data_IF_068006235234
#
_entry.id   IF_068006235234
#
_cell.length_a   1.000
_cell.length_b   1.000
_cell.length_c   1.000
_cell.angle_alpha   90.00
_cell.angle_beta   90.00
_cell.angle_gamma   90.00
#
_symmetry.space_group_name_H-M   'P 1'
#
loop_
_entity.id
_entity.type
_entity.pdbx_description
1 polymer ?
#
# COMPACT_ATOMS: atom_id res chain seq x y z
N UNK A 1 27.73 -55.19 -64.36
CA UNK A 1 26.63 -54.42 -64.51
C UNK A 1 25.78 -54.66 -62.91
N UNK A 2 27.02 -54.27 -62.16
CA UNK A 2 26.30 -54.58 -60.19
C UNK A 2 25.57 -53.63 -60.10
N UNK A 3 23.92 -53.53 -60.08
CA UNK A 3 23.19 -52.82 -59.45
C UNK A 3 23.81 -52.43 -58.05
N UNK A 4 24.13 -51.54 -57.38
CA UNK A 4 24.11 -50.96 -56.13
C UNK A 4 22.86 -50.91 -55.28
N UNK A 5 22.07 -52.06 -54.61
CA UNK A 5 21.23 -51.57 -53.67
C UNK A 5 21.34 -50.20 -53.08
N UNK A 6 20.51 -49.06 -53.51
CA UNK A 6 20.25 -47.90 -52.31
C UNK A 6 19.95 -48.53 -51.62
N UNK A 7 19.86 -49.15 -50.27
CA UNK A 7 18.94 -48.69 -49.14
C UNK A 7 18.25 -47.66 -48.98
N UNK A 8 17.33 -46.70 -49.62
CA UNK A 8 16.62 -45.74 -48.49
C UNK A 8 16.24 -46.28 -47.50
N UNK A 9 16.97 -46.01 -46.20
CA UNK A 9 16.49 -46.21 -45.27
C UNK A 9 15.05 -45.62 -44.91
N UNK A 10 14.17 -46.29 -45.16
CA UNK A 10 12.64 -45.78 -44.99
C UNK A 10 12.37 -44.83 -43.61
N UNK A 11 11.66 -43.86 -43.63
CA UNK A 11 12.07 -42.98 -42.69
C UNK A 11 10.79 -43.34 -41.43
N UNK A 12 11.24 -44.52 -40.83
CA UNK A 12 10.25 -44.81 -39.62
C UNK A 12 9.34 -44.03 -38.72
N UNK A 13 7.87 -45.07 -38.95
CA UNK A 13 6.97 -43.75 -38.52
C UNK A 13 6.82 -44.38 -37.14
N UNK A 14 7.66 -45.26 -36.62
CA UNK A 14 7.85 -45.52 -34.92
C UNK A 14 7.91 -44.20 -34.24
N UNK A 15 7.09 -44.42 -33.19
CA UNK A 15 6.97 -43.18 -32.46
C UNK A 15 8.92 -43.34 -30.98
N UNK A 16 9.51 -42.02 -30.91
CA UNK A 16 10.43 -42.37 -30.28
C UNK A 16 10.02 -42.94 -28.70
N UNK A 17 10.79 -44.42 -28.50
CA UNK A 17 11.43 -44.50 -27.50
C UNK A 17 11.88 -44.50 -26.46
N UNK A 18 11.62 -43.61 -25.90
CA UNK A 18 11.95 -42.52 -24.93
C UNK A 18 11.44 -42.63 -23.40
N UNK A 19 11.88 -42.58 -22.44
CA UNK A 19 10.96 -42.49 -21.07
C UNK A 19 9.60 -41.28 -21.15
N UNK A 20 10.23 -40.08 -21.44
CA UNK A 20 9.73 -39.13 -21.85
C UNK A 20 8.55 -39.07 -23.07
N UNK A 21 8.38 -39.39 -23.94
CA UNK A 21 7.63 -39.70 -25.16
C UNK A 21 6.63 -41.17 -24.61
N UNK A 22 7.09 -41.70 -24.42
CA UNK A 22 6.39 -43.09 -23.67
C UNK A 22 5.86 -42.56 -22.31
N UNK A 23 5.55 -41.41 -22.04
CA UNK A 23 4.62 -41.43 -20.28
C UNK A 23 5.11 -42.27 -19.67
N UNK A 24 6.10 -42.91 -19.37
CA UNK A 24 7.17 -43.60 -18.30
C UNK A 24 8.10 -42.94 -17.30
N UNK A 25 8.26 -41.81 -17.12
CA UNK A 25 9.27 -41.17 -16.24
C UNK A 25 8.74 -41.81 -14.48
N UNK A 26 9.25 -41.44 -14.01
CA UNK A 26 9.45 -42.11 -12.54
C UNK A 26 8.37 -41.14 -12.15
N UNK A 27 7.28 -41.37 -11.89
CA UNK A 27 6.50 -40.58 -10.93
C UNK A 27 6.14 -40.53 -9.28
N UNK A 28 6.16 -39.95 -8.66
CA UNK A 28 5.41 -39.52 -7.56
C UNK A 28 4.24 -40.04 -7.11
N UNK A 29 3.43 -40.71 -6.65
CA UNK A 29 1.99 -40.79 -7.15
C UNK A 29 1.25 -41.08 -5.40
N UNK A 30 1.21 -40.03 -4.44
CA UNK A 30 1.27 -39.96 -3.46
C UNK A 30 -0.76 -40.03 -3.45
N UNK A 31 -0.99 -41.49 -2.69
CA UNK A 31 -2.25 -41.29 -2.17
C UNK A 31 -2.39 -40.71 -0.77
N UNK A 32 -3.83 -39.93 -0.63
CA UNK A 32 -3.93 -39.35 0.35
C UNK A 32 -5.25 -40.27 0.92
N UNK A 33 -4.61 -41.68 1.31
CA UNK A 33 -5.74 -41.92 2.72
C UNK A 33 -6.29 -41.14 3.74
N UNK A 34 -7.24 -41.58 4.15
CA UNK A 34 -7.83 -40.66 5.62
C UNK A 34 -7.19 -40.56 6.71
N UNK A 35 -6.27 -42.19 6.96
CA UNK A 35 -5.04 -41.87 8.18
C UNK A 35 -3.93 -41.41 7.79
N UNK A 36 -3.28 -41.15 6.52
CA UNK A 36 -2.16 -40.45 6.03
C UNK A 36 -2.58 -38.67 6.41
N UNK A 37 -3.74 -38.10 5.80
CA UNK A 37 -3.60 -37.28 6.10
C UNK A 37 -3.91 -36.33 6.61
N UNK A 38 -4.89 -37.27 8.30
CA UNK A 38 -5.49 -37.01 9.68
C UNK A 38 -3.88 -36.69 10.38
N UNK A 39 -2.81 -37.92 9.86
CA UNK A 39 -1.95 -37.23 10.73
C UNK A 39 -1.25 -35.87 10.33
N UNK A 40 -1.02 -35.97 8.99
CA UNK A 40 -0.59 -34.35 8.22
C UNK A 40 -1.49 -33.25 9.05
N UNK A 41 -2.55 -33.05 8.92
CA UNK A 41 -3.71 -32.31 9.53
C UNK A 41 -2.89 -32.22 11.68
N UNK A 42 -2.83 -33.07 11.99
CA UNK A 42 -2.59 -33.42 13.24
C UNK A 42 -1.35 -32.37 13.42
N UNK A 43 -0.47 -32.42 12.52
CA UNK A 43 0.94 -31.64 12.88
C UNK A 43 1.39 -30.55 12.44
N UNK A 44 0.07 -30.30 11.14
CA UNK A 44 -0.13 -28.46 11.26
C UNK A 44 -0.85 -28.44 11.78
N UNK A 45 -1.65 -28.61 12.90
CA UNK A 45 -2.28 -28.18 13.78
C UNK A 45 -1.57 -27.78 15.32
N UNK A 46 -0.40 -28.86 15.62
CA UNK A 46 0.24 -29.03 16.75
C UNK A 46 1.87 -27.39 16.08
N UNK A 47 1.88 -27.44 15.21
CA UNK A 47 2.42 -26.04 14.53
C UNK A 47 1.70 -24.98 14.58
N UNK A 48 0.67 -25.01 13.76
CA UNK A 48 -0.52 -23.70 13.52
C UNK A 48 -1.03 -23.02 15.09
N UNK A 49 -1.21 -23.67 16.18
CA UNK A 49 -1.74 -23.63 17.37
C UNK A 49 -0.54 -22.67 17.96
N UNK A 50 0.54 -23.15 18.26
CA UNK A 50 1.43 -22.10 18.98
C UNK A 50 1.96 -20.98 18.41
N UNK A 51 1.88 -21.04 16.62
CA UNK A 51 2.37 -19.47 15.92
C UNK A 51 1.09 -18.50 16.22
N UNK A 52 -0.59 -19.33 15.91
CA UNK A 52 -1.81 -18.37 16.35
C UNK A 52 -1.42 -17.76 17.45
N UNK A 53 -1.56 -18.77 18.73
CA UNK A 53 -1.24 -17.65 20.26
C UNK A 53 -0.16 -17.27 20.43
N UNK A 54 0.93 -16.85 19.67
CA UNK A 54 2.12 -16.29 19.56
C UNK A 54 1.83 -14.51 18.94
N UNK A 55 1.04 -15.16 17.27
CA UNK A 55 0.60 -13.95 16.99
C UNK A 55 -0.84 -13.14 17.68
N UNK A 56 -1.40 -14.12 18.38
CA UNK A 56 -2.99 -13.40 18.83
C UNK A 56 -2.32 -12.14 20.19
N UNK A 57 -1.66 -13.17 21.32
CA UNK A 57 -0.72 -12.67 22.12
C UNK A 57 -0.29 -11.14 21.38
N UNK A 58 0.69 -10.99 20.45
CA UNK A 58 0.88 -9.99 19.63
C UNK A 58 0.31 -8.89 19.18
N UNK A 59 -0.78 -9.53 18.99
CA UNK A 59 -1.62 -8.17 18.21
C UNK A 59 -2.42 -7.72 19.64
N UNK A 60 -2.61 -8.33 20.25
CA UNK A 60 -3.64 -7.57 21.56
C UNK A 60 -3.06 -6.91 22.79
N UNK A 61 -1.71 -6.85 22.50
CA UNK A 61 -0.67 -6.37 23.07
C UNK A 61 -0.67 -4.82 22.46
N UNK A 62 -0.87 -4.64 21.13
CA UNK A 62 -1.02 -3.71 20.77
C UNK A 62 -2.04 -1.65 21.15
N UNK A 63 -1.61 -1.45 21.87
CA UNK A 63 -2.42 0.11 22.09
C UNK A 63 -2.61 0.79 21.22
N UNK A 64 -4.08 1.19 20.45
CA UNK A 64 -4.34 2.21 20.01
C UNK A 64 -5.97 3.24 20.37
N UNK A 65 -5.90 4.13 19.87
CA UNK A 65 -6.65 4.98 20.05
C UNK A 65 -7.41 5.52 18.35
N UNK A 66 -8.73 5.82 18.44
CA UNK A 66 -9.10 6.30 17.35
C UNK A 66 -10.21 7.21 17.80
N UNK A 67 -10.09 8.47 16.67
CA UNK A 67 -10.68 9.62 17.53
C UNK A 67 -11.44 10.08 15.25
N UNK A 68 -13.23 9.69 15.78
CA UNK A 68 -13.26 10.93 14.58
C UNK A 68 -13.62 11.66 14.82
N UNK A 69 -13.34 12.95 13.67
CA UNK A 69 -13.04 14.00 13.48
C UNK A 69 -14.01 14.78 12.72
N UNK A 70 -14.58 13.69 11.64
CA UNK A 70 -15.07 14.00 10.90
C UNK A 70 -16.62 15.37 11.19
N UNK A 71 -17.11 14.88 11.97
CA UNK A 71 -18.61 16.38 12.37
C UNK A 71 -17.67 17.50 13.44
N UNK A 72 -16.65 17.77 13.36
CA UNK A 72 -15.84 18.74 14.17
C UNK A 72 -16.37 20.37 14.49
N UNK A 73 -16.60 20.82 15.12
CA UNK A 73 -16.78 22.17 15.42
C UNK A 73 -15.99 23.00 15.94
N UNK A 74 -15.42 23.91 14.86
CA UNK A 74 -14.66 25.13 15.64
C UNK A 74 -14.71 25.65 17.04
N UNK A 75 -13.39 25.82 17.41
CA UNK A 75 -13.07 25.95 18.45
C UNK A 75 -13.40 27.30 18.87
N UNK A 76 -14.46 27.62 19.61
CA UNK A 76 -15.50 28.56 20.81
C UNK A 76 -16.83 29.01 19.81
N UNK A 77 -16.72 28.23 18.72
CA UNK A 77 -18.18 28.43 18.28
C UNK A 77 -18.74 27.07 17.92
N UNK A 78 -20.05 26.63 18.05
CA UNK A 78 -20.79 25.22 17.41
C UNK A 78 -21.07 25.35 15.95
N UNK A 79 -20.55 25.67 15.22
CA UNK A 79 -20.55 25.93 13.56
C UNK A 79 -19.61 24.69 13.12
N UNK A 80 -20.22 24.17 12.43
CA UNK A 80 -19.32 22.67 11.75
C UNK A 80 -18.37 22.89 10.90
N UNK A 81 -16.87 22.32 11.17
CA UNK A 81 -15.79 23.13 10.49
C UNK A 81 -15.96 22.68 8.78
N UNK A 82 -17.13 21.60 8.79
CA UNK A 82 -17.30 21.21 7.10
C UNK A 82 -17.85 22.59 6.26
N UNK A 83 -18.80 23.56 7.32
CA UNK A 83 -19.46 25.14 6.82
C UNK A 83 -18.31 26.05 6.31
N UNK A 84 -17.70 25.99 7.92
CA UNK A 84 -16.63 27.55 7.68
C UNK A 84 -15.84 27.38 6.66
N UNK A 85 -14.88 26.18 6.38
CA UNK A 85 -14.27 25.34 5.07
C UNK A 85 -14.87 25.91 3.99
N UNK A 86 -16.04 25.12 3.69
CA UNK A 86 -16.99 25.69 2.85
C UNK A 86 -17.25 27.36 2.33
N UNK A 87 -16.89 28.31 3.17
CA UNK A 87 -16.97 29.90 3.07
C UNK A 87 -14.89 29.94 3.22
N UNK A 88 -14.61 29.53 2.82
CA UNK A 88 -12.85 29.85 2.69
C UNK A 88 -12.36 29.98 4.05
N UNK A 89 -12.65 29.91 5.19
CA UNK A 89 -12.16 30.40 6.45
C UNK A 89 -11.26 28.88 6.93
N UNK A 90 -10.18 29.24 7.63
CA UNK A 90 -9.43 28.50 8.34
C UNK A 90 -10.36 27.81 9.54
N UNK A 91 -10.61 26.45 9.27
CA UNK A 91 -11.09 25.87 10.99
C UNK A 91 -9.80 24.79 11.84
N UNK A 92 -10.61 25.66 12.97
CA UNK A 92 -9.54 24.55 13.58
C UNK A 92 -10.31 23.78 15.02
N UNK A 93 -10.32 22.31 15.07
CA UNK A 93 -10.87 21.60 15.86
C UNK A 93 -10.20 21.28 17.07
N UNK A 94 -10.76 21.29 18.44
CA UNK A 94 -10.01 20.21 19.40
C UNK A 94 -10.89 19.05 19.84
N UNK A 95 -10.26 17.93 19.78
CA UNK A 95 -10.83 16.76 20.52
C UNK A 95 -9.93 16.11 21.14
N UNK A 96 -10.92 15.95 22.62
CA UNK A 96 -10.10 14.94 23.70
C UNK A 96 -9.96 13.93 24.09
N UNK A 97 -8.88 13.05 24.14
CA UNK A 97 -9.22 11.59 24.54
C UNK A 97 -7.96 11.64 25.78
N UNK A 98 -9.25 10.41 26.35
CA UNK A 98 -8.38 9.69 27.94
C UNK A 98 -7.48 9.13 27.14
N UNK A 99 -6.52 8.98 27.81
CA UNK A 99 -5.51 7.73 27.66
C UNK A 99 -5.19 7.17 29.55
N UNK A 100 -5.78 5.83 29.22
CA UNK A 100 -5.87 5.42 30.41
C UNK A 100 -4.50 4.23 30.83
N UNK A 101 -3.94 4.06 29.90
CA UNK A 101 -3.04 3.34 30.25
C UNK A 101 -1.66 3.72 29.19
N UNK A 102 -0.52 3.44 29.68
CA UNK A 102 0.39 4.16 29.29
C UNK A 102 1.32 3.75 27.60
N UNK A 103 1.59 4.16 27.13
CA UNK A 103 1.77 4.15 25.32
C UNK A 103 3.31 3.58 25.41
N UNK A 104 3.72 2.12 25.23
CA UNK A 104 5.13 1.85 25.04
C UNK A 104 5.19 2.43 23.84
N UNK A 105 6.71 2.91 23.75
CA UNK A 105 6.93 3.55 22.24
C UNK A 105 7.57 2.34 21.46
N UNK A 106 7.28 2.62 19.59
CA UNK A 106 7.14 3.43 19.13
C UNK A 106 5.73 4.41 19.15
N UNK A 107 5.33 5.07 18.70
CA UNK A 107 4.27 6.24 18.58
C UNK A 107 3.94 6.21 17.26
N UNK A 108 3.19 6.18 16.82
CA UNK A 108 2.42 6.10 15.41
C UNK A 108 1.16 6.88 15.31
N UNK A 109 1.32 8.20 14.42
CA UNK A 109 -0.03 8.77 14.27
C UNK A 109 -0.74 8.43 12.82
N UNK A 110 -1.75 7.88 12.79
CA UNK A 110 -2.30 7.70 11.46
C UNK A 110 -3.36 8.30 11.31
N UNK A 111 -4.19 9.03 10.14
CA UNK A 111 -5.29 9.31 9.60
C UNK A 111 -5.93 8.72 8.86
N UNK A 112 -7.06 8.37 8.99
CA UNK A 112 -8.25 7.32 8.50
C UNK A 112 -9.08 8.05 7.28
N UNK A 113 -9.27 7.44 6.25
CA UNK A 113 -10.09 8.35 4.99
C UNK A 113 -11.07 7.44 4.79
N UNK A 114 -12.17 7.24 5.08
CA UNK A 114 -13.82 6.94 4.96
C UNK A 114 -14.27 7.54 3.81
N UNK A 115 -14.74 5.84 2.61
CA UNK A 115 -15.23 6.12 1.19
C UNK A 115 -14.66 7.03 0.47
N UNK A 116 -13.25 6.50 0.84
CA UNK A 116 -12.36 7.71 -0.49
C UNK A 116 -11.58 6.32 -0.91
N UNK A 117 -12.00 6.20 -2.29
CA UNK A 117 -11.81 4.98 -3.36
C UNK A 117 -9.92 5.40 -3.94
N UNK A 118 -9.11 5.33 -3.27
CA UNK A 118 -8.13 4.87 -3.74
C UNK A 118 -7.89 3.86 -5.22
N UNK A 119 -8.32 2.89 -5.01
CA UNK A 119 -8.26 1.90 -5.78
C UNK A 119 -9.09 2.07 -6.84
N UNK A 120 -10.01 2.58 -7.29
CA UNK A 120 -10.50 3.04 -8.17
C UNK A 120 -9.61 3.04 -9.80
N UNK A 121 -9.35 2.34 -10.46
CA UNK A 121 -8.58 2.10 -11.85
C UNK A 121 -8.48 3.50 -12.51
N UNK A 122 -9.34 4.49 -12.63
CA UNK A 122 -8.94 5.96 -13.06
C UNK A 122 -8.15 6.87 -12.14
N UNK A 123 -8.20 6.60 -10.93
CA UNK A 123 -7.88 7.04 -9.55
C UNK A 123 -6.37 6.76 -9.56
N UNK A 124 -6.06 5.56 -9.65
CA UNK A 124 -4.82 5.08 -9.39
C UNK A 124 -4.37 5.11 -10.37
N UNK A 125 -4.52 4.84 -11.42
CA UNK A 125 -3.48 5.82 -12.76
C UNK A 125 -3.49 7.12 -12.93
N UNK A 126 -3.93 7.99 -11.94
CA UNK A 126 -3.70 9.37 -12.78
C UNK A 126 -2.67 10.13 -12.15
N UNK A 127 -1.42 9.83 -12.46
CA UNK A 127 -0.26 10.00 -12.19
C UNK A 127 0.86 10.08 -13.71
N UNK A 128 2.01 10.46 -13.14
CA UNK A 128 3.09 10.70 -14.05
C UNK A 128 4.18 10.32 -13.43
N UNK A 129 5.14 8.72 -13.38
CA UNK A 129 6.16 8.68 -12.64
C UNK A 129 7.49 9.55 -13.32
N UNK A 130 7.50 9.67 -14.11
CA UNK A 130 8.61 10.75 -14.32
C UNK A 130 8.71 11.79 -13.93
N UNK A 131 7.50 12.12 -13.90
CA UNK A 131 7.35 13.92 -13.36
C UNK A 131 7.89 13.45 -11.79
N UNK A 132 7.40 12.32 -10.92
CA UNK A 132 7.50 12.38 -9.80
C UNK A 132 8.72 11.83 -9.61
N UNK A 133 9.42 11.21 -10.41
CA UNK A 133 11.27 11.15 -10.39
C UNK A 133 12.10 12.50 -10.28
N UNK A 134 11.39 13.20 -10.79
CA UNK A 134 11.50 14.80 -11.39
C UNK A 134 12.51 14.88 -12.63
N UNK A 135 11.96 14.38 -13.55
CA UNK A 135 12.26 14.44 -15.05
C UNK A 135 11.04 15.14 -15.81
N UNK A 136 11.54 16.43 -16.11
CA UNK A 136 10.69 17.24 -16.79
C UNK A 136 9.78 16.68 -18.06
N UNK A 137 8.42 16.72 -17.97
CA UNK A 137 7.50 15.96 -18.71
C UNK A 137 6.68 17.43 -19.36
N UNK A 138 6.63 16.96 -20.89
CA UNK A 138 5.96 18.11 -21.68
C UNK A 138 4.48 18.39 -21.48
N UNK A 139 3.36 19.22 -21.73
CA UNK A 139 2.01 18.77 -20.41
C UNK A 139 1.66 17.96 -21.55
N UNK A 140 1.91 17.86 -23.12
CA UNK A 140 1.02 17.50 -24.14
C UNK A 140 0.96 15.94 -24.32
N UNK A 141 2.36 15.37 -23.37
CA UNK A 141 2.52 13.52 -23.29
C UNK A 141 1.71 13.29 -21.96
N UNK A 142 1.34 14.03 -21.41
CA UNK A 142 0.90 13.32 -19.77
C UNK A 142 -0.80 12.91 -20.23
N UNK A 143 -1.16 12.86 -20.48
CA UNK A 143 -2.16 11.70 -21.26
C UNK A 143 -3.38 11.00 -19.98
N UNK A 144 -2.62 10.46 -19.37
CA UNK A 144 -2.41 9.87 -17.73
C UNK A 144 -3.02 10.90 -16.54
N UNK A 145 -2.54 11.44 -16.98
CA UNK A 145 -2.99 12.93 -15.72
C UNK A 145 -4.28 13.30 -16.13
N UNK A 146 -4.62 12.79 -16.63
CA UNK A 146 -6.02 14.06 -17.34
C UNK A 146 -7.21 13.97 -16.45
N UNK A 147 -7.99 14.99 -15.84
CA UNK A 147 -8.13 16.41 -16.39
C UNK A 147 -7.00 17.16 -15.88
N UNK A 148 -6.31 16.93 -14.72
CA UNK A 148 -5.21 17.33 -13.92
C UNK A 148 -4.03 17.63 -14.45
N UNK A 149 -4.07 18.04 -15.96
CA UNK A 149 -2.25 18.63 -16.22
C UNK A 149 -1.98 19.77 -16.83
N UNK A 150 -3.11 20.77 -16.48
CA UNK A 150 -2.37 21.78 -16.92
C UNK A 150 -4.10 23.25 -16.22
N UNK A 151 -3.50 24.00 -15.65
CA UNK A 151 -4.74 25.24 -15.36
C UNK A 151 -4.19 26.21 -16.02
N UNK A 152 -4.91 26.85 -16.94
CA UNK A 152 -5.06 28.25 -17.53
C UNK A 152 -3.68 27.93 -18.75
N UNK A 153 -3.35 27.01 -19.10
CA UNK A 153 -2.01 27.03 -19.99
C UNK A 153 -0.81 26.39 -19.27
N UNK A 154 -0.84 26.02 -17.48
CA UNK A 154 0.15 26.35 -16.93
C UNK A 154 0.38 24.86 -16.64
N UNK A 155 1.32 23.90 -16.79
CA UNK A 155 1.10 22.54 -15.75
C UNK A 155 1.33 22.35 -14.65
N UNK A 156 0.34 21.67 -14.74
CA UNK A 156 0.25 20.94 -12.83
C UNK A 156 1.33 20.29 -12.59
N UNK A 157 2.43 20.70 -11.28
CA UNK A 157 3.32 19.79 -10.63
C UNK A 157 2.75 19.75 -9.35
N UNK A 158 2.76 18.30 -8.96
CA UNK A 158 2.88 17.03 -9.70
C UNK A 158 0.86 17.39 -10.33
N UNK A 159 1.48 16.33 -11.47
CA UNK A 159 0.47 16.30 -11.94
C UNK A 159 -0.82 15.03 -11.80
N UNK A 160 -2.39 14.85 -11.92
CA UNK A 160 -3.15 13.60 -11.64
C UNK A 160 -3.87 14.36 -10.35
N UNK A 161 -5.00 13.30 -10.35
CA UNK A 161 -5.49 13.11 -9.34
C UNK A 161 -5.09 12.88 -7.88
N UNK A 162 -4.60 11.93 -7.99
CA UNK A 162 -3.72 11.44 -6.51
C UNK A 162 -2.95 12.58 -6.14
N UNK A 163 -2.27 13.19 -7.14
CA UNK A 163 -1.39 14.70 -5.98
C UNK A 163 -2.76 15.80 -5.80
N UNK A 164 -3.73 15.93 -6.77
CA UNK A 164 -5.11 17.14 -7.02
C UNK A 164 -5.79 17.04 -5.01
N UNK A 165 -5.59 15.53 -4.79
CA UNK A 165 -6.35 15.47 -3.49
C UNK A 165 -5.68 14.54 -2.56
N UNK A 166 -4.52 15.47 -2.18
CA UNK A 166 -3.55 15.34 -0.95
C UNK A 166 -3.86 15.52 0.10
N UNK A 167 -4.46 14.71 1.32
CA UNK A 167 -4.87 14.78 2.71
C UNK A 167 -4.20 16.53 3.08
N UNK A 168 -4.85 17.63 3.39
CA UNK A 168 -4.27 18.78 3.98
C UNK A 168 -4.74 18.83 5.49
N UNK A 169 -5.20 18.23 5.89
CA UNK A 169 -4.97 19.07 7.88
C UNK A 169 -3.95 18.36 7.75
N UNK A 170 -3.69 19.44 9.23
CA UNK A 170 -2.63 19.88 10.36
C UNK A 170 -2.79 18.94 11.80
N UNK A 171 -2.11 18.11 12.02
CA UNK A 171 -2.61 17.54 13.62
C UNK A 171 -1.09 18.06 15.03
N UNK A 172 -1.90 18.47 15.52
CA UNK A 172 -1.14 19.24 16.61
C UNK A 172 -1.42 18.35 18.10
N UNK A 173 -0.51 17.56 18.39
CA UNK A 173 -1.53 17.19 19.83
C UNK A 173 -0.57 17.73 21.09
N UNK A 174 -1.64 17.51 21.69
CA UNK A 174 -0.56 18.10 23.42
C UNK A 174 -1.37 17.15 24.59
N UNK A 175 -0.62 17.34 25.58
CA UNK A 175 -1.25 16.49 26.86
C UNK A 175 -1.41 17.57 28.10
N UNK A 176 -2.34 17.25 29.02
CA UNK A 176 -2.31 18.19 29.95
C UNK A 176 -1.77 17.08 31.53
N UNK A 177 -0.62 17.82 32.18
CA UNK A 177 0.27 17.29 33.16
C UNK A 177 -0.92 17.00 34.61
N UNK A 178 -0.76 16.67 35.36
CA UNK A 178 -1.27 16.70 36.13
C UNK A 178 -1.25 17.84 37.05
N UNK A 179 -0.14 18.84 36.82
CA UNK A 179 -0.44 20.48 37.10
C UNK A 179 -0.95 20.90 36.16
N UNK A 180 -2.08 20.85 35.58
CA UNK A 180 -2.74 21.68 34.71
C UNK A 180 -2.35 22.33 33.65
N UNK A 181 -0.47 21.81 33.02
CA UNK A 181 -0.12 22.55 32.34
C UNK A 181 -0.21 21.54 30.87
N UNK A 182 -0.88 22.02 30.09
CA UNK A 182 -0.63 22.02 28.34
C UNK A 182 1.15 21.54 28.24
N UNK A 183 1.67 20.45 27.30
CA UNK A 183 2.52 20.36 26.90
C UNK A 183 2.43 19.85 25.39
N UNK A 184 3.28 20.12 24.40
CA UNK A 184 3.30 19.88 23.29
C UNK A 184 3.78 18.72 23.03
N UNK A 185 3.31 17.36 22.26
CA UNK A 185 4.09 16.42 21.96
C UNK A 185 5.02 16.36 20.31
N UNK A 186 6.43 16.46 20.57
CA UNK A 186 7.03 16.63 19.34
C UNK A 186 6.48 15.43 18.32
N UNK A 187 6.34 15.48 17.14
CA UNK A 187 6.05 14.61 16.30
C UNK A 187 7.36 14.98 15.36
N UNK A 188 7.80 14.13 14.32
CA UNK A 188 8.19 13.57 13.68
C UNK A 188 7.92 13.35 12.46
N UNK A 189 8.27 14.06 11.18
CA UNK A 189 7.60 14.21 9.73
C UNK A 189 9.09 13.20 9.50
N UNK A 190 10.45 12.88 9.81
CA UNK A 190 11.03 11.97 9.21
C UNK A 190 10.75 11.06 9.37
N UNK A 191 11.35 9.76 8.58
CA UNK A 191 11.15 8.47 8.61
C UNK A 191 10.08 7.80 8.81
N UNK A 192 9.03 8.28 8.02
CA UNK A 192 7.69 8.01 7.68
C UNK A 192 6.99 7.27 6.40
N UNK A 193 8.42 7.63 5.19
CA UNK A 193 8.28 6.92 4.24
C UNK A 193 9.27 6.18 3.96
N UNK A 194 8.76 5.09 3.20
CA UNK A 194 9.45 4.28 2.51
C UNK A 194 10.91 4.01 2.34
N UNK A 195 11.96 3.77 2.52
CA UNK A 195 13.78 4.04 2.08
C UNK A 195 13.66 4.25 0.40
N UNK A 196 12.72 2.96 -0.13
CA UNK A 196 12.86 2.95 -1.48
C UNK A 196 12.01 4.25 -2.37
N UNK A 197 10.98 4.78 -1.49
CA UNK A 197 10.33 6.16 -1.91
C UNK A 197 10.99 7.00 -2.12
N UNK A 198 11.83 7.44 -1.22
CA UNK A 198 12.48 7.90 -0.80
C UNK A 198 13.99 8.43 -1.56
N UNK A 199 14.30 7.50 -1.60
CA UNK A 199 15.70 6.89 -2.28
C UNK A 199 15.66 6.96 -3.53
N UNK A 200 14.70 6.49 -4.01
CA UNK A 200 14.96 5.63 -5.98
C UNK A 200 13.42 6.28 -6.33
N UNK A 201 12.18 6.94 -5.74
CA UNK A 201 10.97 6.80 -6.63
C UNK A 201 10.33 8.11 -6.45
N UNK A 202 10.88 8.92 -5.93
CA UNK A 202 10.40 10.47 -6.12
C UNK A 202 12.03 11.17 -5.70
N UNK A 203 12.17 12.22 -6.96
CA UNK A 203 13.17 13.03 -7.05
C UNK A 203 12.38 14.58 -7.05
N UNK A 204 13.81 15.61 -6.89
CA UNK A 204 13.36 17.24 -6.98
C UNK A 204 13.48 17.03 -8.40
N UNK A 205 13.16 18.40 -9.00
CA UNK A 205 13.25 18.52 -10.52
C UNK A 205 13.92 19.66 -10.17
N UNK A 206 15.27 19.24 -11.42
CA UNK A 206 16.37 20.62 -11.42
C UNK A 206 16.15 21.46 -12.31
N UNK A 207 16.19 22.89 -11.27
CA UNK A 207 15.80 24.29 -12.27
C UNK A 207 16.34 24.60 -13.47
N UNK A 208 17.56 23.21 -13.60
CA UNK A 208 18.49 23.78 -14.99
C UNK A 208 18.40 23.14 -16.39
N UNK A 209 16.98 22.46 -16.51
CA UNK A 209 16.74 21.67 -17.86
C UNK A 209 15.69 22.60 -18.47
#
# INVERSE_FOLDING_TARGET
MSAQLLETSSKSRKPRNSAFFQQKLPAWQPMFTAKKSGIAFTVFGIVLIPIGIILLTASNNVVEYLVDYTDCTQNGTEELCSQVIALGKPCVCVKHISVESSIPGPVYLYYGLNNFYQNHRRYARSKNDEQLLGIYQDPSSLSSCNPYVSIEGKPILPCGAIANSIFNDTFILTYIRNDNTKVTVTTTSNGIAWPSDVNRKFGTLNANG
#
